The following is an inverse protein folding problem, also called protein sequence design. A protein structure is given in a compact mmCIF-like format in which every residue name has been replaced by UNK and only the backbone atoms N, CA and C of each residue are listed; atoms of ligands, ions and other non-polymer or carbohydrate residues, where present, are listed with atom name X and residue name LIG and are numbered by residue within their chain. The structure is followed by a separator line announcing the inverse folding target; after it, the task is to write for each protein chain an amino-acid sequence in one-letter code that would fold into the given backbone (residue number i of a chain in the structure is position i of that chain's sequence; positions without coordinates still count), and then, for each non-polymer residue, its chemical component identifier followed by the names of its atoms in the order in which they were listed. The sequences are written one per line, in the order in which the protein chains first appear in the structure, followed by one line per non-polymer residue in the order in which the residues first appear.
data_IF_606571603632
#
_entry.id   IF_606571603632
#
_cell.length_a   1.000
_cell.length_b   1.000
_cell.length_c   1.000
_cell.angle_alpha   90.00
_cell.angle_beta   90.00
_cell.angle_gamma   90.00
#
_symmetry.space_group_name_H-M   'P 1'
#
loop_
_entity.id
_entity.type
_entity.pdbx_description
1 polymer ?
#
# COMPACT_ATOMS: atom_id res chain seq x y z
N UNK A 1 20.09 0.52 24.54
CA UNK A 1 19.47 1.33 23.44
C UNK A 1 18.67 0.13 22.91
N UNK A 2 17.14 0.63 22.97
CA UNK A 2 16.57 -0.28 22.12
C UNK A 2 16.25 0.01 20.70
N UNK A 3 17.01 0.15 19.77
CA UNK A 3 16.87 0.31 18.17
C UNK A 3 15.63 -0.14 17.59
N UNK A 4 14.38 0.46 17.36
CA UNK A 4 12.87 -0.15 16.94
C UNK A 4 13.65 -0.05 15.15
N UNK A 5 13.21 -1.55 14.50
CA UNK A 5 13.80 -1.41 12.95
C UNK A 5 12.65 -1.16 13.05
N UNK A 6 11.89 -0.27 11.83
CA UNK A 6 11.05 0.18 11.07
C UNK A 6 11.41 -0.84 9.90
N UNK A 7 9.57 -1.22 9.44
CA UNK A 7 9.85 -2.04 8.26
C UNK A 7 8.64 -2.00 7.48
N UNK A 8 8.85 -1.45 6.03
CA UNK A 8 7.42 -1.36 5.28
C UNK A 8 7.06 -0.57 5.67
N UNK A 9 7.27 0.52 5.94
CA UNK A 9 6.76 2.41 5.98
C UNK A 9 5.85 3.11 5.12
N UNK A 10 6.60 2.72 3.68
CA UNK A 10 5.74 2.85 2.22
C UNK A 10 4.40 2.43 2.12
N UNK A 11 3.89 1.19 3.28
CA UNK A 11 2.56 0.58 3.56
C UNK A 11 2.00 1.77 4.27
N UNK A 12 2.61 2.77 4.78
CA UNK A 12 1.54 3.65 5.59
C UNK A 12 1.83 5.01 5.48
N UNK A 13 2.09 5.64 3.86
CA UNK A 13 2.13 6.46 2.99
C UNK A 13 0.36 7.49 3.40
N UNK A 14 -0.29 6.06 3.02
CA UNK A 14 -1.78 6.39 2.73
C UNK A 14 -2.49 6.59 0.87
N UNK A 15 -3.26 6.27 0.81
CA UNK A 15 -3.79 6.56 -0.90
C UNK A 15 -5.48 6.88 -0.66
N UNK A 16 -5.80 7.44 -1.87
CA UNK A 16 -6.69 7.91 -2.09
C UNK A 16 -6.62 9.98 -1.67
N UNK A 17 -6.94 10.86 -2.20
CA UNK A 17 -6.94 12.02 -2.20
C UNK A 17 -8.21 12.30 -1.34
N UNK A 18 -8.93 12.19 -0.85
CA UNK A 18 -10.24 12.57 -0.22
C UNK A 18 -9.60 11.86 1.16
N UNK A 19 -9.20 10.62 1.63
CA UNK A 19 -8.60 10.15 2.73
C UNK A 19 -7.02 10.75 3.23
N UNK A 20 -6.05 11.32 2.16
CA UNK A 20 -5.41 12.57 2.53
C UNK A 20 -5.72 13.97 2.85
N UNK A 21 -7.22 14.17 2.44
CA UNK A 21 -7.08 15.12 2.61
C UNK A 21 -7.69 15.22 4.11
N UNK A 22 -8.23 13.97 4.63
CA UNK A 22 -8.76 14.27 6.06
C UNK A 22 -7.72 13.29 7.18
N UNK A 23 -6.47 14.27 6.46
CA UNK A 23 -5.21 13.52 7.48
C UNK A 23 -5.09 11.32 7.83
N UNK A 24 -5.90 11.31 6.92
CA UNK A 24 -5.79 9.47 6.90
C UNK A 24 -6.96 9.37 8.21
N UNK A 25 -7.70 10.00 8.32
CA UNK A 25 -8.42 9.68 9.12
C UNK A 25 -9.89 8.85 8.69
N UNK A 26 -10.07 7.75 7.88
CA UNK A 26 -11.00 7.05 7.20
C UNK A 26 -10.81 6.13 7.75
N UNK A 27 -10.91 5.04 8.86
CA UNK A 27 -10.75 3.75 9.32
C UNK A 27 -12.60 3.35 9.43
N UNK A 28 -13.26 4.29 10.20
CA UNK A 28 -14.89 4.09 10.02
C UNK A 28 -15.87 4.43 8.80
N UNK A 29 -14.99 5.21 7.87
CA UNK A 29 -15.53 5.71 7.05
C UNK A 29 -15.38 5.00 6.01
N UNK A 30 -14.38 4.19 5.30
CA UNK A 30 -13.69 3.71 3.99
C UNK A 30 -15.03 2.98 3.69
N UNK A 31 -15.64 3.40 2.60
CA UNK A 31 -16.52 2.92 1.94
C UNK A 31 -16.79 2.16 -0.03
N UNK A 32 -15.83 2.35 -0.27
CA UNK A 32 -15.13 2.44 -2.13
C UNK A 32 -14.32 1.20 -1.80
N UNK A 33 -13.63 1.41 -3.26
CA UNK A 33 -12.63 0.18 -4.24
C UNK A 33 -11.18 0.48 -2.67
N UNK A 34 -10.80 1.80 -1.92
CA UNK A 34 -9.52 2.17 -1.20
C UNK A 34 -10.06 1.70 0.08
N UNK A 35 -10.83 1.09 0.22
CA UNK A 35 -11.61 0.51 1.72
C UNK A 35 -10.00 -1.01 2.15
N UNK A 36 -10.16 -1.52 1.08
CA UNK A 36 -9.55 -2.62 1.14
C UNK A 36 -7.77 -2.27 1.72
N UNK A 37 -7.06 -0.88 1.47
CA UNK A 37 -5.86 -0.65 2.40
C UNK A 37 -6.10 -0.24 3.82
N UNK A 38 -7.55 0.71 3.60
CA UNK A 38 -7.39 1.20 5.06
C UNK A 38 -8.31 0.52 6.20
N UNK A 39 -9.45 -0.02 5.81
CA UNK A 39 -10.19 -1.09 6.64
C UNK A 39 -10.79 -1.81 5.83
N UNK A 40 -10.75 -3.21 5.07
CA UNK A 40 -11.21 -4.36 4.80
C UNK A 40 -12.47 -4.46 4.44
N UNK A 41 -13.34 -4.01 5.94
CA UNK A 41 -14.55 -4.00 6.11
C UNK A 41 -15.39 -3.21 5.44
N UNK A 42 -14.91 -2.09 5.04
CA UNK A 42 -15.31 -1.19 4.13
C UNK A 42 -15.95 -1.47 2.95
N UNK A 43 -15.29 -2.60 2.64
CA UNK A 43 -15.57 -3.16 0.93
C UNK A 43 -16.91 -3.83 0.91
N UNK A 44 -17.38 -3.95 2.10
CA UNK A 44 -19.22 -4.33 1.71
C UNK A 44 -20.08 -3.22 2.06
N UNK A 45 -19.49 -2.32 1.61
CA UNK A 45 -20.52 -1.05 1.38
C UNK A 45 -20.41 -0.52 -0.30
N UNK A 46 -19.46 -1.50 -1.03
CA UNK A 46 -19.78 -1.34 -2.64
C UNK A 46 -20.96 -2.23 -3.57
N UNK A 47 -20.98 -1.23 -3.92
CA UNK A 47 -22.74 -1.24 -4.76
C UNK A 47 -22.17 -2.32 -5.81
N UNK A 48 -20.91 -1.64 -6.38
CA UNK A 48 -20.90 -1.95 -8.10
C UNK A 48 -19.26 -2.61 -8.27
N UNK A 49 -18.97 -2.59 -9.08
CA UNK A 49 -17.24 -2.94 -9.35
C UNK A 49 -16.67 -1.63 -9.45
N UNK A 50 -15.26 -1.24 -8.62
CA UNK A 50 -15.01 -0.38 -8.22
C UNK A 50 -13.52 -0.53 -9.00
N UNK A 51 -13.06 0.79 -9.62
CA UNK A 51 -11.25 0.52 -9.67
C UNK A 51 -10.65 1.81 -9.11
N UNK A 52 -9.69 2.30 -8.93
CA UNK A 52 -8.72 3.16 -7.96
C UNK A 52 -7.32 3.14 -8.98
N UNK A 53 -7.15 4.05 -9.21
CA UNK A 53 -5.74 4.91 -9.72
C UNK A 53 -5.15 5.91 -9.26
N UNK A 54 -3.83 5.80 -8.50
CA UNK A 54 -3.40 7.13 -7.80
C UNK A 54 -1.67 6.98 -8.28
N UNK A 55 -0.95 8.22 -8.40
CA UNK A 55 0.12 8.62 -8.70
C UNK A 55 0.59 9.82 -7.68
N UNK A 56 1.19 9.62 -7.24
CA UNK A 56 2.06 10.91 -6.25
C UNK A 56 3.81 10.91 -6.38
N UNK A 57 3.81 12.06 -6.80
CA UNK A 57 5.31 12.31 -6.68
C UNK A 57 5.97 13.16 -5.36
N UNK A 58 7.22 12.27 -4.58
CA UNK A 58 7.38 13.12 -3.30
C UNK A 58 8.69 13.50 -3.59
N UNK A 59 9.40 14.53 -2.82
CA UNK A 59 10.86 15.04 -2.75
C UNK A 59 11.07 15.60 -4.16
N UNK A 60 10.31 16.31 -4.71
CA UNK A 60 10.56 17.02 -5.90
C UNK A 60 10.81 16.36 -6.83
N UNK A 61 10.18 15.09 -7.19
CA UNK A 61 9.88 13.77 -8.31
C UNK A 61 11.19 13.00 -8.20
N UNK A 62 11.55 12.35 -7.14
CA UNK A 62 12.90 11.48 -6.66
C UNK A 62 12.07 10.55 -6.30
N UNK A 63 11.02 10.37 -5.51
CA UNK A 63 10.73 9.49 -4.90
C UNK A 63 8.84 9.27 -5.83
N UNK A 64 8.61 8.06 -6.04
CA UNK A 64 7.48 7.72 -6.99
C UNK A 64 6.53 6.97 -6.07
N UNK A 65 5.05 7.34 -6.65
CA UNK A 65 4.32 6.10 -5.61
C UNK A 65 3.00 6.01 -6.29
N UNK A 66 2.72 5.08 -6.22
CA UNK A 66 1.67 4.50 -7.59
C UNK A 66 0.57 3.24 -7.00
N UNK A 67 -0.13 3.56 -6.92
CA UNK A 67 -1.31 3.20 -6.34
C UNK A 67 -2.43 2.44 -7.71
N UNK A 68 -2.53 0.87 -7.82
CA UNK A 68 -3.95 0.16 -8.07
C UNK A 68 -4.54 -0.21 -7.38
N UNK A 69 -6.03 -0.31 -7.51
CA UNK A 69 -7.07 -0.84 -6.99
C UNK A 69 -8.07 -1.35 -7.53
N UNK A 70 -8.58 -2.60 -7.25
CA UNK A 70 -10.23 -3.30 -7.92
C UNK A 70 -10.87 -3.55 -6.93
N UNK A 71 -11.99 -3.67 -6.72
CA UNK A 71 -12.90 -3.99 -5.67
C UNK A 71 -14.13 -4.48 -6.54
N UNK A 72 -14.71 -5.89 -5.86
CA UNK A 72 -16.07 -5.79 -6.46
C UNK A 72 -16.94 -6.57 -5.46
N UNK A 73 -18.69 -6.59 -5.19
CA UNK A 73 -18.97 -7.24 -4.18
C UNK A 73 -19.28 -8.53 -5.04
N UNK A 74 -19.64 -9.87 -4.29
CA UNK A 74 -19.63 -11.24 -4.59
C UNK A 74 -21.10 -11.07 -4.65
N UNK A 75 -21.56 -10.98 -2.97
CA UNK A 75 -23.20 -11.53 -3.11
C UNK A 75 -23.59 -10.09 -2.25
N UNK A 76 -24.81 -10.27 -1.52
CA UNK A 76 -25.10 -9.25 -0.71
C UNK A 76 -24.68 -9.45 0.48
N UNK A 77 -23.76 -10.31 0.82
CA UNK A 77 -23.03 -10.66 2.48
C UNK A 77 -21.68 -10.33 2.07
N UNK A 78 -20.98 -10.76 1.15
CA UNK A 78 -19.58 -10.80 0.45
C UNK A 78 -18.91 -9.93 0.03
N UNK A 79 -17.71 -9.21 -0.12
CA UNK A 79 -17.14 -8.88 -1.20
C UNK A 79 -15.25 -8.90 -1.18
N UNK A 80 -14.79 -8.69 -2.48
CA UNK A 80 -13.51 -8.71 -2.06
C UNK A 80 -12.74 -7.89 -3.02
N UNK A 81 -11.45 -7.72 -2.71
CA UNK A 81 -10.53 -6.39 -3.66
C UNK A 81 -9.16 -6.91 -3.91
N UNK A 82 -8.23 -6.22 -4.65
CA UNK A 82 -7.06 -6.31 -4.29
C UNK A 82 -6.27 -5.01 -4.87
N UNK A 83 -5.00 -5.06 -4.64
CA UNK A 83 -4.39 -3.75 -4.54
C UNK A 83 -3.19 -3.81 -5.12
N UNK A 84 -2.40 -2.86 -5.71
CA UNK A 84 -1.01 -2.53 -6.07
C UNK A 84 -0.65 -1.32 -5.30
N UNK A 85 0.80 -1.43 -4.29
CA UNK A 85 1.59 -0.28 -4.32
C UNK A 85 3.17 -0.35 -5.04
N UNK A 86 3.47 0.08 -6.17
CA UNK A 86 4.75 0.54 -6.16
C UNK A 86 5.36 1.63 -5.37
N UNK A 87 6.30 2.04 -4.71
CA UNK A 87 6.81 3.35 -4.11
C UNK A 87 8.45 2.67 -4.39
N UNK A 88 8.95 3.72 -5.25
CA UNK A 88 10.54 3.61 -5.55
C UNK A 88 10.99 4.91 -6.25
N UNK A 89 12.40 4.65 -6.12
CA UNK A 89 13.43 5.94 -6.55
C UNK A 89 14.18 5.24 -7.40
N UNK A 90 14.06 5.77 -8.79
CA UNK A 90 15.00 5.71 -10.13
C UNK A 90 15.80 6.39 -10.28
N UNK A 91 17.16 6.17 -11.20
CA UNK A 91 18.06 7.00 -11.54
C UNK A 91 19.16 7.02 -10.73
N UNK A 92 19.11 6.32 -9.29
CA UNK A 92 19.86 6.20 -8.34
C UNK A 92 21.49 5.99 -8.92
N UNK A 93 22.77 6.92 -8.85
CA UNK A 93 23.90 6.77 -9.07
C UNK A 93 25.05 5.96 -8.50
N UNK A 94 25.25 4.74 -9.23
CA UNK A 94 26.00 3.95 -8.61
C UNK A 94 27.38 4.48 -8.87
N UNK A 95 28.31 4.82 -8.14
CA UNK A 95 29.21 5.10 -7.94
C UNK A 95 30.75 3.90 -7.12
N UNK A 96 30.17 3.00 -6.86
CA UNK A 96 30.96 1.76 -6.33
C UNK A 96 31.89 1.16 -7.30
N UNK A 97 32.08 1.98 -8.00
CA UNK A 97 33.42 1.01 -9.13
C UNK A 97 34.07 2.39 -9.56
N UNK A 98 33.52 3.71 -9.73
CA UNK A 98 34.18 4.72 -9.55
C UNK A 98 36.00 4.51 -9.44
N UNK A 99 36.59 4.26 -8.47
CA UNK A 99 37.78 3.89 -8.44
C UNK A 99 38.63 3.18 -9.01
N UNK A 100 39.48 3.16 -9.99
CA UNK A 100 39.84 1.48 -10.56
C UNK A 100 41.02 1.36 -9.33
N UNK A 101 41.65 0.20 -9.78
CA UNK A 101 43.24 -0.80 -9.26
C UNK A 101 43.69 0.41 -8.68
N UNK A 102 44.12 0.90 -9.56
CA UNK A 102 45.09 2.40 -9.60
C UNK A 102 45.26 3.50 -8.65
N UNK A 103 43.89 3.73 -8.53
CA UNK A 103 43.67 4.93 -7.95
C UNK A 103 43.24 6.21 -8.39
N UNK A 104 43.02 6.05 -9.94
CA UNK A 104 42.01 7.01 -10.30
C UNK A 104 40.96 6.81 -10.54
N UNK A 105 39.95 8.54 -10.80
CA UNK A 105 38.52 8.20 -10.97
C UNK A 105 38.14 8.25 -12.41
N UNK A 106 37.32 7.39 -12.83
CA UNK A 106 36.53 7.34 -14.04
C UNK A 106 35.16 7.35 -14.07
N UNK A 107 34.81 8.19 -14.43
CA UNK A 107 33.48 8.87 -14.74
C UNK A 107 32.62 7.70 -15.68
N UNK A 108 33.00 6.97 -16.08
CA UNK A 108 32.45 6.16 -17.42
C UNK A 108 32.06 5.16 -16.50
N UNK A 109 32.31 4.69 -15.37
CA UNK A 109 31.80 3.68 -14.64
C UNK A 109 30.50 3.98 -13.62
N UNK A 110 30.19 4.74 -13.70
CA UNK A 110 28.93 5.49 -13.32
C UNK A 110 27.85 4.56 -13.83
N UNK A 111 27.09 3.66 -12.94
CA UNK A 111 26.01 2.89 -13.46
C UNK A 111 24.86 3.80 -12.68
N UNK A 112 23.36 3.47 -13.23
CA UNK A 112 22.28 3.75 -12.84
C UNK A 112 21.74 2.40 -12.52
N UNK A 113 20.83 2.71 -11.39
CA UNK A 113 20.11 1.45 -10.53
C UNK A 113 18.79 2.17 -9.68
N UNK A 114 17.55 1.31 -9.37
CA UNK A 114 16.61 1.72 -8.89
C UNK A 114 16.60 1.04 -7.55
N UNK A 115 15.65 1.62 -6.87
CA UNK A 115 15.17 1.00 -5.20
C UNK A 115 13.37 1.22 -5.46
N UNK A 116 13.11 -0.26 -5.33
CA UNK A 116 11.76 0.08 -5.27
C UNK A 116 11.09 -1.24 -4.17
N UNK A 117 9.99 -0.97 -3.61
CA UNK A 117 9.35 -1.20 -2.75
C UNK A 117 8.07 -1.63 -3.50
N UNK A 118 7.42 -3.14 -3.03
CA UNK A 118 5.97 -3.19 -4.14
C UNK A 118 5.47 -4.12 -3.43
N UNK A 119 4.43 -3.84 -2.99
CA UNK A 119 3.08 -4.16 -1.53
C UNK A 119 1.63 -4.88 -3.11
N UNK A 120 1.51 -6.27 -2.63
CA UNK A 120 0.30 -6.64 -3.18
C UNK A 120 -0.56 -7.01 -1.78
N UNK A 121 -1.95 -6.46 -2.01
CA UNK A 121 -3.26 -6.42 -1.22
C UNK A 121 -4.05 -7.75 -1.41
N UNK A 122 -4.51 -8.83 -1.36
CA UNK A 122 -5.90 -9.54 -1.36
C UNK A 122 -6.64 -9.29 -0.05
N UNK A 123 -7.86 -8.61 -0.30
CA UNK A 123 -8.81 -7.94 0.86
C UNK A 123 -9.86 -8.75 0.56
N UNK A 124 -10.67 -9.04 1.73
CA UNK A 124 -12.07 -10.33 1.95
C UNK A 124 -12.90 -9.19 2.95
N UNK A 125 -14.20 -9.37 2.61
CA UNK A 125 -15.02 -8.43 3.71
C UNK A 125 -16.29 -9.85 3.41
N UNK A 126 -16.96 -9.42 4.97
CA UNK A 126 -18.06 -10.08 5.03
C UNK A 126 -18.93 -9.77 5.93
N UNK A 127 -20.41 -9.60 5.60
CA UNK A 127 -21.43 -8.90 6.72
C UNK A 127 -21.89 -10.65 8.19
N UNK A 128 -21.19 -9.63 9.27
CA UNK A 128 -21.83 -10.24 9.98
C UNK A 128 -23.26 -11.09 10.41
N UNK A 129 -23.90 -12.24 10.71
CA UNK A 129 -25.47 -12.27 11.24
C UNK A 129 -26.35 -11.07 12.41
N UNK A 130 -24.83 -10.24 12.88
CA UNK A 130 -25.19 -9.19 13.42
C UNK A 130 -25.85 -7.70 12.48
N UNK A 131 -26.49 -7.17 12.73
CA UNK A 131 -27.17 -6.01 12.48
C UNK A 131 -25.84 -4.76 12.40
N UNK A 132 -25.84 -4.60 11.08
CA UNK A 132 -24.53 -3.54 11.27
C UNK A 132 -22.82 -3.78 11.20
N UNK A 133 -22.61 -5.18 11.76
CA UNK A 133 -21.45 -5.38 11.56
C UNK A 133 -20.97 -5.76 10.74
N UNK A 134 -19.68 -5.49 10.30
CA UNK A 134 -19.26 -5.85 9.24
C UNK A 134 -17.40 -6.62 9.53
N UNK A 135 -16.95 -7.24 8.94
CA UNK A 135 -15.55 -7.67 9.03
C UNK A 135 -14.70 -7.66 7.69
N UNK A 136 -13.45 -7.82 8.06
CA UNK A 136 -12.50 -7.84 6.69
C UNK A 136 -11.30 -8.39 6.95
N UNK A 137 -10.57 -8.93 5.87
CA UNK A 137 -9.09 -9.40 6.26
C UNK A 137 -8.53 -9.00 5.12
N UNK A 138 -7.20 -8.70 5.06
CA UNK A 138 -6.28 -8.88 4.09
C UNK A 138 -4.78 -9.58 4.28
N UNK A 139 -4.78 -10.65 3.33
CA UNK A 139 -3.58 -10.49 3.20
C UNK A 139 -2.09 -9.91 2.25
N UNK A 140 -1.26 -9.95 2.47
CA UNK A 140 -0.10 -8.87 1.89
C UNK A 140 0.89 -9.37 1.47
N UNK A 141 1.47 -9.57 -0.15
CA UNK A 141 2.63 -9.58 -0.17
C UNK A 141 3.85 -8.87 -0.73
N UNK A 142 5.01 -8.76 0.28
CA UNK A 142 5.99 -7.49 -0.13
C UNK A 142 6.92 -7.66 -1.00
N UNK A 143 7.43 -6.81 -1.70
CA UNK A 143 8.89 -7.00 -2.56
C UNK A 143 9.15 -5.98 -2.30
N UNK A 144 10.35 -6.24 -2.24
CA UNK A 144 11.48 -5.06 -1.97
C UNK A 144 12.96 -5.16 -2.75
N UNK A 145 12.89 -4.56 -3.59
CA UNK A 145 14.25 -4.72 -4.38
C UNK A 145 15.31 -3.22 -4.42
N UNK A 146 16.45 -3.73 -4.89
CA UNK A 146 17.08 -2.29 -4.29
C UNK A 146 18.57 -2.59 -5.79
N UNK A 147 18.23 -2.25 -6.75
CA UNK A 147 19.19 -2.58 -7.75
C UNK A 147 19.47 -4.23 -7.84
N UNK A 148 21.08 -4.40 -8.41
CA UNK A 148 21.18 -5.94 -8.16
C UNK A 148 21.80 -6.33 -6.51
N UNK A 149 21.77 -5.13 -6.13
CA UNK A 149 22.57 -5.68 -4.54
C UNK A 149 21.60 -6.03 -3.55
N UNK A 150 19.91 -6.43 -3.11
CA UNK A 150 19.87 -6.66 -2.54
C UNK A 150 18.52 -7.35 -2.75
N UNK A 151 17.60 -8.13 -2.58
CA UNK A 151 16.13 -8.19 -2.69
C UNK A 151 15.65 -9.14 -1.37
N UNK A 152 14.11 -8.53 -1.12
CA UNK A 152 14.04 -9.18 -0.07
C UNK A 152 12.47 -9.70 0.13
N UNK A 153 11.42 -10.70 0.20
CA UNK A 153 10.06 -10.75 0.57
C UNK A 153 9.54 -10.98 1.83
N UNK A 154 8.25 -10.21 2.06
CA UNK A 154 7.40 -10.35 3.25
C UNK A 154 6.13 -10.45 3.18
N UNK A 155 5.78 -10.98 4.45
CA UNK A 155 4.20 -11.45 4.10
C UNK A 155 3.71 -10.39 5.67
N UNK A 156 2.02 -9.78 4.96
CA UNK A 156 1.38 -9.52 6.09
C UNK A 156 -0.08 -9.70 5.85
N UNK A 157 -0.52 -9.01 7.18
CA UNK A 157 -2.12 -9.53 7.65
C UNK A 157 -2.69 -8.44 8.40
N UNK A 158 -3.66 -7.98 7.86
CA UNK A 158 -4.49 -7.12 8.62
C UNK A 158 -6.24 -7.87 8.73
N UNK A 159 -6.84 -7.28 10.20
CA UNK A 159 -8.33 -7.70 9.73
C UNK A 159 -8.51 -6.05 10.45
N UNK A 160 -10.11 -5.63 10.33
CA UNK A 160 -10.95 -4.85 10.20
C UNK A 160 -12.01 -5.02 10.68
N UNK A 161 -12.98 -3.99 11.10
CA UNK A 161 -13.99 -4.51 11.73
C UNK A 161 -15.01 -2.71 11.37
N UNK A 162 -16.21 -2.65 10.92
CA UNK A 162 -17.03 -1.65 10.76
C UNK A 162 -18.58 -1.95 11.80
N UNK A 163 -18.87 -0.86 12.11
CA UNK A 163 -19.85 -1.01 12.97
C UNK A 163 -20.64 -0.26 12.67
N UNK A 164 -22.19 -0.10 12.37
CA UNK A 164 -23.16 1.11 11.74
C UNK A 164 -24.28 0.75 12.45
N UNK A 165 -24.70 1.72 13.50
CA UNK A 165 -25.93 2.15 14.14
C UNK A 165 -26.36 3.59 13.85
N UNK A 166 -27.64 3.69 13.28
CA UNK A 166 -27.90 4.87 12.95
C UNK A 166 -27.33 5.39 12.25
N UNK A 167 -26.88 6.80 12.84
CA UNK A 167 -25.99 7.39 11.97
C UNK A 167 -24.77 7.41 12.72
N UNK A 168 -24.01 6.60 13.36
CA UNK A 168 -22.83 6.08 14.17
C UNK A 168 -22.09 4.90 13.13
N UNK A 169 -20.86 5.46 13.31
CA UNK A 169 -20.07 4.52 12.33
C UNK A 169 -18.87 4.45 13.28
N UNK A 170 -18.30 3.18 13.38
CA UNK A 170 -17.12 2.59 14.00
C UNK A 170 -16.54 2.01 13.05
N UNK A 171 -15.17 1.95 13.53
CA UNK A 171 -14.18 1.02 12.64
C UNK A 171 -12.99 0.96 13.42
N UNK A 172 -12.61 -0.04 13.34
CA UNK A 172 -11.28 -0.59 13.70
C UNK A 172 -10.12 -1.37 13.08
#
# INVERSE_FOLDING_TARGET
QVVRKYSNEFMNIGVDAAALGMSNTVVASANDVNAGYWNPAGLMRLEDHQASVMHASYFANIAQYDYLAYASPIDERSAWGVSFIRFGVDDILNTTELIDSQGNIDYNRISLFSAADYGFTFSYARKLPVPGFQYGVNAKIIRRVIGKFANSWGFGFDAGIQFEKNNWLFGL
#
